data_IF_114045279734
#
_entry.id   IF_114045279734
#
_cell.length_a   1.000
_cell.length_b   1.000
_cell.length_c   1.000
_cell.angle_alpha   90.00
_cell.angle_beta   90.00
_cell.angle_gamma   90.00
#
_symmetry.space_group_name_H-M   'P 1'
#
loop_
_entity.id
_entity.type
_entity.pdbx_description
1 polymer ?
#
# COMPACT_ATOMS: atom_id res chain seq x y z
N UNK A 1 -29.18 -8.00 2.67
CA UNK A 1 -27.78 -7.71 3.10
C UNK A 1 -27.01 -8.57 2.26
N UNK A 2 -26.12 -8.67 1.51
CA UNK A 2 -25.32 -9.94 0.93
C UNK A 2 -24.09 -10.42 2.13
N UNK A 3 -24.18 -11.93 1.61
CA UNK A 3 -23.53 -13.04 2.88
C UNK A 3 -22.52 -13.06 2.57
N UNK A 4 -21.65 -12.72 3.59
CA UNK A 4 -19.82 -13.15 3.76
C UNK A 4 -19.27 -14.36 2.51
N UNK A 5 -20.23 -15.11 2.59
CA UNK A 5 -19.99 -16.42 1.48
C UNK A 5 -20.12 -15.63 -0.10
N UNK A 6 -20.66 -14.60 -0.10
CA UNK A 6 -20.95 -13.95 -1.45
C UNK A 6 -20.01 -13.10 -1.60
N UNK A 7 -19.63 -11.98 -0.73
CA UNK A 7 -18.69 -11.15 -0.91
C UNK A 7 -17.29 -11.63 -1.06
N UNK A 8 -17.07 -13.06 -0.10
CA UNK A 8 -15.76 -13.52 -0.58
C UNK A 8 -15.37 -14.52 -1.81
N UNK A 9 -17.07 -14.89 -2.50
CA UNK A 9 -16.74 -15.45 -3.79
C UNK A 9 -16.25 -13.97 -4.75
N UNK A 10 -17.30 -13.20 -4.80
CA UNK A 10 -16.81 -12.33 -5.86
C UNK A 10 -15.53 -11.29 -5.32
N UNK A 11 -15.00 -11.53 -4.11
CA UNK A 11 -13.61 -10.93 -3.92
C UNK A 11 -12.13 -11.87 -4.71
N UNK A 12 -12.66 -13.08 -4.75
CA UNK A 12 -11.60 -13.81 -5.55
C UNK A 12 -11.74 -13.91 -6.71
N UNK A 13 -12.94 -13.73 -7.22
CA UNK A 13 -12.93 -13.37 -8.60
C UNK A 13 -12.88 -12.27 -9.24
N UNK A 14 -13.05 -11.26 -8.85
CA UNK A 14 -12.23 -10.04 -8.88
C UNK A 14 -10.86 -9.94 -8.88
N UNK A 15 -10.02 -10.75 -7.76
CA UNK A 15 -9.07 -11.01 -8.15
C UNK A 15 -8.44 -12.09 -9.02
N UNK A 16 -9.02 -12.97 -9.79
CA UNK A 16 -8.82 -13.74 -10.42
C UNK A 16 -8.81 -13.10 -11.89
N UNK A 17 -9.76 -12.09 -12.03
CA UNK A 17 -9.84 -11.07 -13.21
C UNK A 17 -8.83 -10.36 -13.13
N UNK A 18 -8.34 -9.34 -12.36
CA UNK A 18 -7.28 -8.61 -12.61
C UNK A 18 -6.20 -9.61 -12.12
N UNK A 19 -5.98 -10.58 -12.22
CA UNK A 19 -4.44 -11.20 -12.28
C UNK A 19 -4.37 -11.69 -13.95
N UNK A 20 -5.78 -11.61 -14.54
CA UNK A 20 -5.66 -11.90 -16.01
C UNK A 20 -5.98 -11.06 -16.74
N UNK A 21 -5.85 -9.36 -16.41
CA UNK A 21 -6.01 -8.33 -16.89
C UNK A 21 -4.69 -7.62 -17.03
N UNK A 22 -4.30 -7.88 -15.60
CA UNK A 22 -2.38 -7.98 -15.63
C UNK A 22 -1.38 -8.88 -16.38
N UNK A 23 -1.95 -10.22 -16.68
CA UNK A 23 -1.70 -10.78 -17.86
C UNK A 23 -1.47 -10.23 -19.25
N UNK A 24 -2.54 -9.64 -19.44
CA UNK A 24 -2.81 -9.30 -21.03
C UNK A 24 -2.55 -7.59 -21.05
N UNK A 25 -1.59 -6.82 -19.70
CA UNK A 25 -0.81 -6.23 -19.72
C UNK A 25 -2.17 -4.67 -19.74
N UNK A 26 -3.52 -4.94 -19.49
CA UNK A 26 -4.12 -3.85 -19.05
C UNK A 26 -4.24 -3.57 -17.89
N UNK A 27 -3.21 -2.96 -17.32
CA UNK A 27 -2.50 -2.49 -15.89
C UNK A 27 -3.95 -1.86 -15.26
N UNK A 28 -4.44 -0.92 -15.94
CA UNK A 28 -5.72 0.18 -15.14
C UNK A 28 -6.65 -1.11 -14.83
N UNK A 29 -7.54 -1.70 -15.23
CA UNK A 29 -8.51 -2.22 -15.33
C UNK A 29 -7.64 -3.54 -14.16
N UNK A 30 -6.86 -3.60 -14.20
CA UNK A 30 -6.48 -4.75 -13.49
C UNK A 30 -6.08 -4.02 -12.17
N UNK A 31 -5.82 -2.81 -11.73
CA UNK A 31 -5.45 -2.46 -10.11
C UNK A 31 -7.01 -2.02 -9.93
N UNK A 32 -7.80 -1.35 -11.09
CA UNK A 32 -9.24 -1.60 -10.50
C UNK A 32 -9.93 -2.83 -9.71
N UNK A 33 -10.19 -3.78 -10.18
CA UNK A 33 -10.39 -4.98 -9.62
C UNK A 33 -9.69 -5.77 -8.22
N UNK A 34 -8.31 -5.51 -8.48
CA UNK A 34 -7.83 -5.64 -7.36
C UNK A 34 -8.16 -5.14 -6.14
N UNK A 35 -8.39 -3.52 -6.34
CA UNK A 35 -8.70 -2.90 -4.86
C UNK A 35 -10.31 -3.11 -4.59
N UNK A 36 -11.11 -3.72 -5.69
CA UNK A 36 -12.67 -3.93 -5.76
C UNK A 36 -12.45 -5.16 -4.35
N UNK A 37 -11.65 -6.24 -4.98
CA UNK A 37 -11.61 -7.33 -4.39
C UNK A 37 -11.08 -6.71 -2.61
N UNK A 38 -10.08 -5.82 -2.59
CA UNK A 38 -9.74 -5.69 -1.12
C UNK A 38 -10.74 -4.74 -0.54
N UNK A 39 -11.83 -4.30 -1.12
CA UNK A 39 -13.21 -3.64 -0.78
C UNK A 39 -13.92 -4.96 -0.03
N UNK A 40 -13.82 -5.64 -0.53
CA UNK A 40 -14.81 -6.92 -0.79
C UNK A 40 -14.30 -7.98 0.57
N UNK A 41 -12.66 -8.03 0.87
CA UNK A 41 -12.31 -8.62 1.90
C UNK A 41 -12.70 -7.91 3.07
N UNK A 42 -12.87 -6.47 3.17
CA UNK A 42 -13.24 -5.82 4.20
C UNK A 42 -13.84 -6.34 5.45
N UNK A 43 -13.35 -6.94 6.63
CA UNK A 43 -14.51 -7.64 7.55
C UNK A 43 -14.93 -9.06 7.26
N UNK A 44 -13.96 -9.92 6.53
CA UNK A 44 -13.81 -10.97 6.00
C UNK A 44 -12.35 -11.00 6.26
N UNK A 45 -12.69 -12.89 7.46
CA UNK A 45 -11.21 -13.20 7.72
C UNK A 45 -10.49 -14.09 6.58
N UNK A 46 -10.01 -14.15 5.87
CA UNK A 46 -9.49 -14.22 4.54
C UNK A 46 -7.90 -13.57 4.70
N UNK A 47 -6.82 -14.27 5.22
CA UNK A 47 -5.17 -13.59 5.14
C UNK A 47 -4.88 -14.03 4.00
N UNK A 48 -5.51 -15.44 3.30
CA UNK A 48 -5.04 -16.35 2.08
C UNK A 48 -5.02 -14.73 0.80
N UNK A 49 -6.47 -14.10 1.09
CA UNK A 49 -7.45 -13.42 -0.15
C UNK A 49 -6.61 -12.05 -0.34
N UNK A 50 -6.02 -11.38 0.95
CA UNK A 50 -5.60 -10.05 1.24
C UNK A 50 -4.26 -10.56 1.05
N UNK A 51 -3.25 -11.19 1.01
CA UNK A 51 -1.95 -11.27 0.68
C UNK A 51 -1.89 -11.62 -0.80
N UNK A 52 -3.00 -12.39 -1.51
CA UNK A 52 -2.65 -12.65 -2.88
C UNK A 52 -3.07 -11.18 -3.53
N UNK A 53 -4.05 -10.14 -3.30
CA UNK A 53 -3.99 -8.81 -3.51
C UNK A 53 -3.15 -7.99 -3.38
N UNK A 54 -2.29 -7.85 -2.22
CA UNK A 54 -0.84 -7.48 -1.78
C UNK A 54 0.22 -7.36 -2.83
N UNK A 55 0.47 -8.73 -3.47
CA UNK A 55 1.52 -8.83 -4.29
C UNK A 55 0.76 -8.73 -5.57
N UNK A 56 -0.80 -9.11 -6.05
CA UNK A 56 -0.97 -8.40 -7.58
C UNK A 56 -1.06 -6.95 -7.51
N UNK A 57 -1.25 -6.02 -6.48
CA UNK A 57 -1.13 -4.76 -6.43
C UNK A 57 0.04 -4.29 -6.46
N UNK A 58 1.14 -5.24 -6.26
CA UNK A 58 2.68 -4.83 -5.98
C UNK A 58 3.28 -4.98 -7.47
N UNK A 59 2.85 -6.04 -7.91
CA UNK A 59 3.38 -6.51 -9.31
C UNK A 59 2.56 -5.38 -10.36
N UNK A 60 1.30 -4.94 -10.32
CA UNK A 60 1.09 -3.94 -11.10
C UNK A 60 1.98 -2.46 -10.84
N UNK A 61 1.97 -2.15 -9.63
CA UNK A 61 2.86 -0.84 -9.62
C UNK A 61 4.03 -0.94 -10.22
N UNK A 62 4.46 -2.29 -9.99
CA UNK A 62 6.24 -2.49 -10.89
C UNK A 62 6.12 -2.25 -11.88
N UNK A 63 5.07 -3.39 -12.75
CA UNK A 63 4.78 -3.07 -13.88
C UNK A 63 4.59 -1.16 -14.70
N UNK A 64 4.22 -0.90 -14.20
CA UNK A 64 4.25 0.83 -14.16
C UNK A 64 5.32 1.76 -14.01
N UNK A 65 5.82 1.51 -12.84
CA UNK A 65 6.47 2.28 -12.83
C UNK A 65 7.10 1.84 -11.34
N UNK A 66 8.26 1.10 -10.78
CA UNK A 66 8.41 0.44 -9.45
C UNK A 66 8.81 1.80 -8.53
N UNK A 67 8.11 1.61 -7.93
CA UNK A 67 7.89 2.74 -6.58
C UNK A 67 8.83 2.63 -5.20
N UNK A 68 8.53 3.52 -4.02
CA UNK A 68 8.82 2.84 -2.49
C UNK A 68 7.86 2.30 -2.08
N UNK A 69 6.33 2.58 -2.51
CA UNK A 69 5.48 1.84 -2.49
C UNK A 69 4.79 0.52 -2.73
N UNK A 70 5.75 0.18 -3.97
CA UNK A 70 5.81 -0.76 -4.08
C UNK A 70 6.65 -1.98 -3.14
N UNK A 71 7.81 -1.72 -2.73
CA UNK A 71 8.37 -2.24 -1.37
C UNK A 71 7.54 -1.98 -0.28
N UNK A 72 6.85 -1.31 0.05
CA UNK A 72 6.02 -1.71 1.22
C UNK A 72 5.00 -2.57 1.05
N UNK A 73 4.07 -2.70 -0.03
CA UNK A 73 3.54 -3.56 -0.21
C UNK A 73 4.08 -4.82 -0.43
N UNK A 74 5.32 -5.16 -0.76
CA UNK A 74 6.16 -6.12 -0.96
C UNK A 74 6.25 -6.84 0.77
N UNK A 75 6.57 -5.67 1.66
CA UNK A 75 7.12 -5.79 3.06
C UNK A 75 5.85 -6.58 3.23
N UNK A 76 4.42 -5.54 3.39
CA UNK A 76 3.36 -6.16 4.09
C UNK A 76 3.03 -7.83 3.76
N UNK A 77 2.33 -7.69 2.47
CA UNK A 77 2.70 -9.33 1.40
C UNK A 77 3.51 -10.32 2.71
N UNK A 78 4.55 -10.11 2.49
CA UNK A 78 6.04 -10.86 3.01
C UNK A 78 5.51 -11.14 5.08
N UNK A 79 5.08 -10.61 5.51
CA UNK A 79 4.83 -10.24 6.95
C UNK A 79 3.50 -11.12 7.19
N UNK A 80 2.36 -11.31 6.53
CA UNK A 80 1.25 -11.84 6.33
C UNK A 80 1.46 -12.97 5.78
N UNK A 81 2.17 -14.01 4.51
CA UNK A 81 2.46 -15.16 4.54
C UNK A 81 3.15 -15.69 5.81
N UNK A 82 3.91 -15.12 6.49
CA UNK A 82 4.38 -15.53 7.73
C UNK A 82 3.34 -15.61 8.73
N UNK A 83 2.54 -14.75 9.20
CA UNK A 83 1.58 -15.21 10.02
C UNK A 83 0.39 -16.24 9.72
N UNK A 84 0.31 -16.48 8.14
CA UNK A 84 -0.33 -18.08 8.31
C UNK A 84 0.71 -18.98 7.92
N UNK A 85 1.72 -19.14 8.17
CA UNK A 85 3.09 -19.91 8.17
C UNK A 85 2.46 -20.66 6.83
N UNK A 86 2.49 -19.80 5.64
CA UNK A 86 2.95 -19.96 4.31
C UNK A 86 3.08 -19.09 3.29
N UNK A 87 3.17 -19.01 2.23
CA UNK A 87 3.84 -18.41 1.25
C UNK A 87 3.20 -18.47 -0.26
N UNK A 88 3.54 -17.21 -1.12
CA UNK A 88 3.67 -17.58 -2.26
C UNK A 88 3.84 -18.72 -3.09
N UNK A 89 4.86 -19.20 -2.68
CA UNK A 89 5.06 -20.72 -2.99
C UNK A 89 4.00 -21.59 -3.50
N UNK A 90 2.79 -22.20 -2.77
CA UNK A 90 1.86 -23.05 -2.78
C UNK A 90 0.89 -22.42 -3.77
N UNK A 91 0.55 -21.13 -4.84
CA UNK A 91 0.07 -20.92 -5.64
C UNK A 91 0.35 -21.11 -6.66
N UNK A 92 1.70 -21.69 -6.69
CA UNK A 92 2.22 -21.94 -8.05
C UNK A 92 3.85 -21.41 -8.47
N UNK A 93 4.29 -22.25 -9.44
CA UNK A 93 5.99 -21.57 -9.86
C UNK A 93 5.58 -20.53 -10.58
N UNK A 94 4.88 -20.57 -11.43
CA UNK A 94 4.36 -19.16 -11.97
C UNK A 94 4.36 -17.58 -10.86
N UNK A 95 3.64 -17.80 -10.14
CA UNK A 95 3.11 -16.80 -9.01
C UNK A 95 4.68 -16.53 -8.24
N UNK A 96 5.20 -17.40 -7.92
CA UNK A 96 6.87 -17.44 -7.42
C UNK A 96 7.61 -16.57 -8.78
N UNK A 97 7.30 -16.83 -9.68
CA UNK A 97 8.46 -16.17 -10.69
C UNK A 97 7.71 -14.61 -10.92
N UNK A 98 6.26 -14.12 -10.94
CA UNK A 98 6.17 -12.96 -10.80
C UNK A 98 6.68 -12.25 -9.54
N UNK A 99 6.14 -12.49 -8.45
CA UNK A 99 7.12 -12.19 -7.06
C UNK A 99 8.69 -12.00 -7.50
N UNK A 100 9.39 -13.19 -7.80
CA UNK A 100 10.91 -12.75 -8.11
C UNK A 100 10.95 -11.25 -8.81
N UNK A 101 10.59 -11.39 -10.24
CA UNK A 101 10.18 -10.53 -10.83
C UNK A 101 10.42 -9.22 -10.59
N UNK A 102 9.06 -8.87 -9.51
CA UNK A 102 8.64 -8.06 -8.98
C UNK A 102 9.62 -7.11 -8.15
N UNK A 103 10.35 -7.87 -7.24
CA UNK A 103 11.49 -7.86 -6.39
C UNK A 103 12.71 -7.61 -7.05
N UNK A 104 13.17 -7.92 -7.89
CA UNK A 104 14.45 -8.06 -8.72
C UNK A 104 14.09 -6.46 -9.54
N UNK A 105 13.16 -5.97 -10.00
CA UNK A 105 12.84 -4.99 -10.52
C UNK A 105 12.65 -3.48 -9.62
N UNK A 106 12.07 -3.75 -8.43
CA UNK A 106 11.92 -2.97 -7.06
C UNK A 106 13.24 -2.31 -6.62
N UNK A 107 14.20 -3.75 -6.44
CA UNK A 107 15.49 -3.16 -5.74
C UNK A 107 16.47 -2.73 -6.70
N UNK A 108 16.63 -3.39 -8.13
CA UNK A 108 17.21 -2.67 -9.09
C UNK A 108 17.13 -0.83 -9.18
N UNK A 109 15.64 -0.61 -9.27
CA UNK A 109 15.46 0.81 -9.13
C UNK A 109 15.96 1.49 -7.84
N UNK A 110 15.53 0.98 -6.75
CA UNK A 110 15.93 1.59 -5.32
C UNK A 110 16.54 1.49 -4.69
N UNK A 111 17.68 0.27 -5.12
CA UNK A 111 18.63 -0.27 -4.31
C UNK A 111 18.61 -1.25 -3.03
N UNK A 112 19.42 -2.21 -2.89
CA UNK A 112 18.81 -3.34 -2.04
C UNK A 112 19.07 -2.21 0.02
N UNK A 113 18.57 -1.47 0.33
CA UNK A 113 19.38 -1.06 1.35
C UNK A 113 17.88 -0.28 1.66
N UNK A 114 17.48 1.00 0.76
CA UNK A 114 15.95 1.58 0.60
C UNK A 114 14.59 0.33 0.45
N UNK A 115 15.24 -0.42 -0.30
CA UNK A 115 14.27 -1.51 -0.41
C UNK A 115 13.77 -2.66 0.97
N UNK A 116 15.19 -3.13 1.73
CA UNK A 116 15.04 -3.30 2.72
C UNK A 116 14.47 -2.28 3.85
N UNK A 117 14.73 -0.99 4.04
CA UNK A 117 13.88 0.04 4.91
C UNK A 117 12.20 0.10 4.27
N UNK A 118 12.11 0.07 3.25
CA UNK A 118 10.98 0.18 2.92
C UNK A 118 10.00 -0.96 3.28
N UNK A 119 10.35 -1.95 2.69
CA UNK A 119 9.82 -3.49 2.78
C UNK A 119 9.35 -3.63 4.52
N UNK A 120 10.74 -3.59 5.54
CA UNK A 120 10.04 -3.03 6.86
C UNK A 120 9.24 -2.36 7.66
N UNK A 121 8.91 -1.59 6.79
CA UNK A 121 7.75 -0.25 7.27
C UNK A 121 6.38 -1.24 6.48
N UNK A 122 6.21 -1.99 5.04
CA UNK A 122 5.35 -2.95 5.14
C UNK A 122 5.42 -4.18 6.42
N UNK A 123 6.09 -4.47 6.67
CA UNK A 123 6.29 -5.90 7.78
C UNK A 123 5.35 -4.94 9.11
N UNK A 124 5.63 -3.80 9.36
CA UNK A 124 5.27 -3.13 10.45
C UNK A 124 3.76 -3.23 10.77
N UNK A 125 3.03 -3.13 9.45
CA UNK A 125 1.76 -2.50 8.93
C UNK A 125 0.67 -3.64 9.93
N UNK A 126 -0.48 -3.40 10.00
CA UNK A 126 -1.63 -3.93 10.46
C UNK A 126 -2.18 -4.51 8.88
N UNK A 127 -3.03 -5.60 9.44
CA UNK A 127 -3.99 -6.04 8.39
C UNK A 127 -4.78 -4.37 7.52
N UNK A 128 -5.55 -4.06 8.32
CA UNK A 128 -6.33 -2.79 8.12
C UNK A 128 -5.30 -1.43 7.90
N UNK A 129 -4.49 -1.06 8.00
CA UNK A 129 -3.55 -0.41 7.74
C UNK A 129 -2.46 -0.16 6.21
N UNK A 130 -2.34 -2.15 6.09
CA UNK A 130 -1.86 -2.08 4.88
C UNK A 130 -3.25 -2.13 3.74
N UNK A 131 -4.62 -2.89 4.18
CA UNK A 131 -5.53 -2.38 2.74
C UNK A 131 -5.70 -1.26 2.88
N UNK A 132 -5.52 -0.13 3.44
CA UNK A 132 -6.18 1.50 3.38
C UNK A 132 -4.63 1.66 2.63
N UNK A 133 -3.37 1.51 2.59
CA UNK A 133 -2.52 2.06 2.00
C UNK A 133 -2.29 1.06 0.33
N UNK A 134 -2.43 0.17 0.55
CA UNK A 134 -3.32 -0.69 -0.97
C UNK A 134 -4.37 -0.22 -1.45
N UNK A 135 -5.23 0.26 -1.22
CA UNK A 135 -6.70 1.02 -1.85
C UNK A 135 -6.24 2.28 -1.91
N UNK A 136 -4.93 3.26 -1.73
CA UNK A 136 -4.51 4.47 -2.06
C UNK A 136 -4.47 4.68 -3.29
N UNK A 137 -5.22 5.54 -4.11
CA UNK A 137 -4.54 5.90 -5.63
C UNK A 137 -3.03 6.23 -5.58
N UNK A 138 -2.14 5.94 -5.90
CA UNK A 138 -0.68 6.48 -6.58
C UNK A 138 0.34 6.70 -5.06
N UNK A 139 -0.03 6.83 -4.31
CA UNK A 139 -0.01 7.96 -2.97
C UNK A 139 1.80 6.96 -2.42
N UNK A 140 2.83 7.80 -2.57
CA UNK A 140 3.91 7.08 -2.19
C UNK A 140 4.07 6.97 -0.58
N UNK A 141 4.87 5.20 -0.91
CA UNK A 141 4.80 4.69 0.68
C UNK A 141 5.46 5.06 1.29
N UNK A 142 4.85 6.06 2.53
CA UNK A 142 5.48 7.01 3.52
C UNK A 142 5.51 6.70 4.81
N UNK A 143 4.59 5.81 5.01
CA UNK A 143 4.54 4.57 6.54
C UNK A 143 3.79 5.82 7.07
N UNK A 144 3.12 6.92 6.64
CA UNK A 144 1.96 8.04 6.97
C UNK A 144 1.04 7.23 7.26
N UNK A 145 0.38 7.38 8.73
CA UNK A 145 -1.15 7.19 8.25
C UNK A 145 -2.04 7.97 7.69
N UNK A 146 -2.98 7.63 7.49
CA UNK A 146 -4.65 8.08 6.24
C UNK A 146 -4.51 9.78 7.07
N UNK A 147 -4.80 9.94 8.19
CA UNK A 147 -4.57 11.28 8.83
C UNK A 147 -3.13 11.69 9.01
N UNK A 148 -1.85 11.10 8.63
CA UNK A 148 -0.57 12.13 8.45
C UNK A 148 -0.78 12.53 7.30
N UNK A 149 -1.29 11.25 6.37
CA UNK A 149 -1.25 12.05 5.27
C UNK A 149 -2.52 13.06 4.38
N UNK A 150 -3.24 13.22 4.98
CA UNK A 150 -4.39 14.67 4.89
C UNK A 150 -3.55 15.13 5.31
N UNK A 151 -2.76 15.90 6.60
CA UNK A 151 -1.68 16.52 6.77
C UNK A 151 -0.64 16.74 6.31
N UNK A 152 -0.33 16.15 5.89
CA UNK A 152 0.98 16.11 4.55
C UNK A 152 0.32 17.17 3.16
N UNK A 153 -0.92 16.55 2.69
CA UNK A 153 -1.44 16.92 1.49
C UNK A 153 -1.25 18.68 1.69
N UNK A 154 -1.86 19.26 2.71
CA UNK A 154 -2.22 20.16 3.34
C UNK A 154 -0.80 20.76 3.23
N UNK A 155 -0.24 20.63 3.81
CA UNK A 155 1.65 21.08 3.74
C UNK A 155 2.07 21.40 2.28
N UNK A 156 1.90 20.66 1.60
CA UNK A 156 2.26 19.86 0.06
C UNK A 156 1.23 21.67 -0.38
N UNK A 157 -0.22 21.41 -0.09
CA UNK A 157 -0.81 22.94 -0.56
C UNK A 157 -0.38 24.14 -0.12
N UNK A 158 0.51 24.13 0.72
CA UNK A 158 1.43 25.82 1.47
C UNK A 158 0.06 26.37 2.35
N UNK A 159 -0.79 25.61 2.78
CA UNK A 159 -1.52 25.69 4.02
C UNK A 159 -0.77 25.48 5.73
N UNK A 160 -1.26 26.92 6.42
CA UNK A 160 -1.11 26.71 7.58
C UNK A 160 -1.17 25.71 8.58
N UNK A 161 -0.41 25.09 9.65
CA UNK A 161 -0.61 24.50 10.41
C UNK A 161 -2.77 24.13 11.16
N UNK A 162 -2.80 26.01 11.30
CA UNK A 162 -4.29 26.17 11.41
C UNK A 162 -5.09 26.12 10.40
N UNK A 163 -5.02 26.26 9.14
CA UNK A 163 -5.85 26.18 8.32
C UNK A 163 -6.20 24.20 7.83
N UNK A 164 -4.86 23.64 8.17
CA UNK A 164 -4.78 22.47 8.10
C UNK A 164 -6.12 21.87 9.02
N UNK A 165 -5.79 22.39 10.68
CA UNK A 165 -6.48 21.85 11.63
C UNK A 165 -8.22 22.29 11.31
N UNK A 166 -8.64 23.69 10.54
CA UNK A 166 -9.57 23.90 10.64
C UNK A 166 -10.76 23.37 9.58
N UNK A 167 -9.51 22.80 8.44
CA UNK A 167 -9.80 21.62 7.09
C UNK A 167 -10.22 20.48 8.07
N UNK A 168 -9.21 20.01 8.73
CA UNK A 168 -9.66 18.32 9.10
C UNK A 168 -10.29 18.30 10.54
N UNK A 169 -10.93 19.20 11.04
CA UNK A 169 -11.74 19.55 12.10
C UNK A 169 -10.81 19.03 13.65
N UNK A 170 -9.55 19.37 13.73
CA UNK A 170 -8.02 18.96 14.81
C UNK A 170 -8.04 20.55 15.47
N UNK A 171 -7.48 19.58 16.27
CA UNK A 171 -7.12 21.05 17.26
C UNK A 171 -5.38 21.54 16.60
N UNK A 172 -4.98 22.52 16.55
CA UNK A 172 -3.73 22.74 15.94
C UNK A 172 -2.79 21.91 16.67
N UNK A 173 -2.70 21.25 17.46
CA UNK A 173 -1.49 20.88 18.75
C UNK A 173 -1.66 19.31 17.78
N UNK A 174 -2.41 19.25 17.37
CA UNK A 174 -3.06 18.01 17.16
C UNK A 174 -2.08 18.05 15.68
N UNK A 175 -2.39 18.87 14.70
CA UNK A 175 -1.86 19.08 13.84
C UNK A 175 0.15 19.06 13.64
N UNK A 176 0.04 19.75 14.39
CA UNK A 176 1.75 19.75 15.47
C UNK A 176 2.03 18.31 15.32
N UNK A 177 1.70 17.44 15.91
CA UNK A 177 2.09 16.39 16.67
C UNK A 177 2.24 15.39 15.50
N UNK A 178 1.01 15.58 14.28
CA UNK A 178 1.16 15.07 13.08
C UNK A 178 2.45 15.11 11.83
N UNK A 179 2.72 16.83 12.15
CA UNK A 179 3.48 17.51 11.09
C UNK A 179 5.26 16.47 12.17
N UNK A 180 4.99 16.58 13.51
CA UNK A 180 6.51 16.09 13.67
C UNK A 180 6.13 14.04 13.42
N UNK A 181 5.14 13.53 13.83
CA UNK A 181 5.14 12.45 13.46
C UNK A 181 5.92 11.76 12.23
N UNK A 182 5.64 12.79 10.85
CA UNK A 182 5.75 12.89 9.52
C UNK A 182 7.35 12.93 9.24
N UNK A 183 7.91 14.16 9.96
CA UNK A 183 9.29 14.10 9.74
C UNK A 183 9.82 13.30 10.48
N UNK A 184 9.19 12.59 11.61
CA UNK A 184 10.41 11.46 12.17
C UNK A 184 10.14 10.21 10.95
N UNK A 185 8.73 9.45 10.53
CA UNK A 185 8.40 8.87 9.62
C UNK A 185 9.65 8.26 8.13
N UNK A 186 9.78 9.83 7.99
CA UNK A 186 10.06 10.15 6.75
C UNK A 186 11.66 10.57 6.25
N UNK A 187 12.38 10.53 8.21
CA UNK A 187 13.75 11.57 8.33
C UNK A 187 14.02 12.77 7.77
N UNK A 188 13.05 13.07 7.73
CA UNK A 188 13.15 14.93 7.30
C UNK A 188 13.49 15.40 8.45
N UNK A 189 14.03 16.68 8.59
CA UNK A 189 13.73 17.37 9.49
C UNK A 189 13.45 19.24 9.47
N UNK A 190 12.42 19.37 8.12
CA UNK A 190 11.76 20.83 8.02
C UNK A 190 10.39 20.13 7.28
N UNK A 191 9.67 21.21 7.59
CA UNK A 191 8.15 21.39 6.80
C UNK A 191 8.38 21.50 5.49
N UNK A 192 9.46 22.11 4.93
CA UNK A 192 9.90 22.17 3.46
C UNK A 192 9.64 20.66 2.60
N UNK A 193 10.81 20.02 3.40
CA UNK A 193 10.97 18.73 2.94
C UNK A 193 9.94 17.78 2.87
N UNK A 194 8.70 17.90 3.66
CA UNK A 194 7.66 17.11 3.55
C UNK A 194 6.69 17.95 2.55
N UNK A 195 6.58 18.86 1.95
CA UNK A 195 6.22 20.01 0.99
C UNK A 195 6.40 19.63 -0.42
N UNK A 196 7.95 19.51 -0.41
CA UNK A 196 8.48 18.91 -1.93
C UNK A 196 8.38 17.38 -1.84
N UNK A 197 8.17 17.20 -1.38
CA UNK A 197 8.08 15.01 -1.19
C UNK A 197 6.72 14.97 -1.27
N UNK A 198 5.90 15.56 -1.35
CA UNK A 198 4.42 15.41 -1.60
C UNK A 198 4.26 16.16 -3.16
N UNK A 199 4.41 14.71 -3.83
CA UNK A 199 3.81 14.80 -5.35
C UNK A 199 3.66 14.08 -5.55
#
# INVERSE_FOLDING_TARGET
AESIDERWQRSLSQWAIALALYADGDLDEAERNARDALVLEEGIDDPVGDCLVLELLSWIDAARSPTERTAVLLGAARSWWRRIDSGIAVHGPHMVAQHDRCVAIVRQRLGDEAFERLSAIGEGLSPAEAAAFAGAPGRPATGLSAREGEVAAGIHEGLSNREIADRLVLSVRTVDTHVQRILAKLGFSSRAQIAAWYQ
#
